data_IF_497214615665
#
_entry.id   IF_497214615665
#
_cell.length_a   1.000
_cell.length_b   1.000
_cell.length_c   1.000
_cell.angle_alpha   90.00
_cell.angle_beta   90.00
_cell.angle_gamma   90.00
#
_symmetry.space_group_name_H-M   'P 1'
#
loop_
_entity.id
_entity.type
_entity.pdbx_description
1 polymer ?
#
# COMPACT_ATOMS: atom_id res chain seq x y z
N UNK A 1 13.55 -10.27 -22.15
CA UNK A 1 13.20 -9.74 -20.94
C UNK A 1 13.45 -10.49 -19.47
N UNK A 2 14.51 -10.32 -18.62
CA UNK A 2 14.68 -11.53 -17.77
C UNK A 2 13.91 -11.26 -16.94
N UNK A 3 13.88 -12.79 -16.46
CA UNK A 3 12.79 -13.28 -15.48
C UNK A 3 12.54 -12.33 -14.35
N UNK A 4 13.17 -11.58 -13.88
CA UNK A 4 13.47 -10.56 -12.75
C UNK A 4 12.51 -9.19 -13.15
N UNK A 5 12.93 -9.26 -14.42
CA UNK A 5 11.49 -7.87 -14.71
C UNK A 5 10.35 -8.32 -14.80
N UNK A 6 10.08 -9.89 -15.27
CA UNK A 6 8.17 -10.61 -15.55
C UNK A 6 8.11 -10.03 -14.16
N UNK A 7 8.78 -10.89 -13.00
CA UNK A 7 8.04 -10.78 -11.47
C UNK A 7 7.72 -9.42 -11.01
N UNK A 8 8.63 -8.48 -11.07
CA UNK A 8 8.31 -7.28 -10.83
C UNK A 8 7.14 -6.57 -11.24
N UNK A 9 7.13 -7.24 -12.72
CA UNK A 9 5.58 -6.77 -13.51
C UNK A 9 4.50 -7.23 -12.71
N UNK A 10 4.29 -8.38 -12.54
CA UNK A 10 3.33 -9.04 -11.87
C UNK A 10 3.58 -8.62 -10.45
N UNK A 11 4.46 -8.50 -10.00
CA UNK A 11 4.34 -8.24 -7.88
C UNK A 11 3.47 -6.44 -7.80
N UNK A 12 3.85 -5.70 -9.03
CA UNK A 12 3.65 -4.66 -9.57
C UNK A 12 1.69 -4.51 -9.39
N UNK A 13 1.64 -5.34 -10.86
CA UNK A 13 -0.26 -5.43 -10.76
C UNK A 13 -0.78 -5.74 -9.36
N UNK A 14 -0.10 -6.68 -9.23
CA UNK A 14 -1.11 -7.63 -7.74
C UNK A 14 -0.93 -6.52 -6.91
N UNK A 15 -0.38 -5.80 -6.25
CA UNK A 15 0.06 -4.46 -5.68
C UNK A 15 -0.66 -3.61 -5.71
N UNK A 16 -1.36 -3.04 -6.86
CA UNK A 16 -2.40 -2.19 -7.79
C UNK A 16 -3.61 -2.50 -7.66
N UNK A 17 -3.69 -4.01 -8.33
CA UNK A 17 -5.20 -4.38 -8.05
C UNK A 17 -6.06 -5.29 -7.22
N UNK A 18 -5.36 -5.63 -6.43
CA UNK A 18 -5.63 -7.00 -5.34
C UNK A 18 -6.47 -5.70 -4.22
N UNK A 19 -5.47 -5.17 -3.72
CA UNK A 19 -5.98 -4.15 -1.81
C UNK A 19 -7.12 -3.80 -2.93
N UNK A 20 -7.76 -2.96 -3.63
CA UNK A 20 -8.84 -2.53 -4.77
C UNK A 20 -9.75 -3.60 -4.84
N UNK A 21 -9.62 -4.59 -5.01
CA UNK A 21 -11.06 -5.63 -5.68
C UNK A 21 -10.69 -6.50 -3.93
N UNK A 22 -10.00 -6.35 -2.66
CA UNK A 22 -10.59 -7.01 -1.47
C UNK A 22 -11.20 -6.05 -1.33
N UNK A 23 -10.98 -4.85 -1.22
CA UNK A 23 -11.80 -3.69 -0.62
C UNK A 23 -13.41 -3.73 -0.96
N UNK A 24 -13.91 -3.62 -2.33
CA UNK A 24 -14.69 -3.94 -3.09
C UNK A 24 -15.37 -5.53 -2.83
N UNK A 25 -14.69 -6.33 -2.43
CA UNK A 25 -15.40 -8.03 -2.27
C UNK A 25 -16.42 -7.57 -0.66
N UNK A 26 -15.14 -7.08 0.02
CA UNK A 26 -15.49 -6.96 1.51
C UNK A 26 -16.42 -6.38 1.91
N UNK A 27 -16.63 -4.93 1.01
CA UNK A 27 -17.61 -3.74 1.96
C UNK A 27 -18.79 -3.66 0.89
N UNK A 28 -18.71 -3.62 -0.65
CA UNK A 28 -19.50 -3.39 -1.34
C UNK A 28 -19.75 -4.89 -2.29
N UNK A 29 -19.76 -5.69 -2.23
CA UNK A 29 -20.30 -6.95 -2.97
C UNK A 29 -21.40 -7.26 -3.96
N UNK A 30 -22.38 -6.35 -3.76
CA UNK A 30 -23.28 -6.22 -4.75
C UNK A 30 -22.87 -4.96 -5.80
N UNK A 31 -21.52 -4.44 -5.64
CA UNK A 31 -20.96 -3.64 -7.09
C UNK A 31 -19.84 -4.43 -7.38
N UNK A 32 -19.34 -5.53 -6.68
CA UNK A 32 -18.63 -6.06 -7.03
C UNK A 32 -19.29 -7.56 -8.24
N UNK A 33 -20.45 -7.69 -7.98
CA UNK A 33 -21.28 -8.45 -8.68
C UNK A 33 -22.35 -7.60 -10.26
N UNK A 34 -22.51 -6.81 -9.44
CA UNK A 34 -22.81 -5.80 -11.01
C UNK A 34 -22.32 -4.67 -12.21
N UNK A 35 -20.61 -4.78 -12.08
CA UNK A 35 -19.82 -4.38 -12.42
C UNK A 35 -19.24 -5.03 -13.59
N UNK A 36 -19.47 -4.47 -14.58
CA UNK A 36 -18.41 -5.01 -15.81
C UNK A 36 -16.56 -5.40 -15.13
N UNK A 37 -16.15 -6.19 -16.26
CA UNK A 37 -14.95 -6.37 -15.40
C UNK A 37 -13.73 -5.18 -15.49
N UNK A 38 -14.13 -4.51 -16.51
CA UNK A 38 -13.21 -3.53 -16.98
C UNK A 38 -13.57 -2.33 -16.04
N UNK A 39 -14.86 -2.12 -15.80
CA UNK A 39 -15.25 -1.10 -14.84
C UNK A 39 -14.63 -1.12 -12.82
N UNK A 40 -14.78 -2.75 -12.79
CA UNK A 40 -14.03 -3.05 -11.45
C UNK A 40 -12.91 -2.92 -11.78
N UNK A 41 -12.27 -3.16 -12.58
CA UNK A 41 -10.79 -2.91 -12.26
C UNK A 41 -10.74 -1.59 -12.23
N UNK A 42 -11.28 -0.44 -13.27
CA UNK A 42 -10.65 0.62 -13.14
C UNK A 42 -11.62 1.47 -11.43
N UNK A 43 -12.25 0.92 -11.08
CA UNK A 43 -12.81 0.90 -9.79
C UNK A 43 -11.69 0.31 -8.91
N UNK A 44 -11.04 -0.41 -8.65
CA UNK A 44 -10.02 -1.06 -8.02
C UNK A 44 -8.90 -0.67 -8.18
N UNK A 45 -8.52 -0.05 -9.21
CA UNK A 45 -7.14 0.47 -9.40
C UNK A 45 -7.67 1.90 -8.44
N UNK A 46 -8.47 2.81 -8.62
CA UNK A 46 -8.92 4.23 -8.31
C UNK A 46 -9.25 4.00 -6.56
N UNK A 47 -9.27 3.02 -5.94
CA UNK A 47 -9.28 2.55 -4.70
C UNK A 47 -7.58 2.43 -3.92
N UNK A 48 -7.30 1.94 -4.86
CA UNK A 48 -5.71 1.60 -4.36
C UNK A 48 -4.81 2.59 -4.61
N UNK A 49 -5.22 3.65 -5.11
CA UNK A 49 -3.56 4.82 -6.40
C UNK A 49 -3.48 5.16 -4.27
N UNK A 50 -4.48 6.17 -3.66
CA UNK A 50 -4.45 6.73 -2.53
C UNK A 50 -3.33 6.28 -1.31
N UNK A 51 -3.57 4.83 -1.62
CA UNK A 51 -2.91 3.87 -0.80
C UNK A 51 -1.38 3.30 -1.34
N UNK A 52 -0.98 3.45 -2.28
CA UNK A 52 0.39 3.55 -3.50
C UNK A 52 1.07 4.38 -3.45
N UNK A 53 0.46 6.20 -3.89
CA UNK A 53 0.79 7.51 -3.55
C UNK A 53 1.70 7.39 -2.18
N UNK A 54 0.91 7.07 -0.88
CA UNK A 54 1.34 7.36 0.19
C UNK A 54 2.55 6.62 0.48
N UNK A 55 2.41 4.90 0.03
CA UNK A 55 3.81 4.01 0.21
C UNK A 55 5.28 4.85 -0.36
N UNK A 56 4.67 5.35 -1.50
CA UNK A 56 5.55 5.65 -2.52
C UNK A 56 6.53 6.93 -2.04
N UNK A 57 5.55 7.96 -1.54
CA UNK A 57 5.71 9.17 -1.13
C UNK A 57 6.79 8.94 0.45
N UNK A 58 6.18 7.59 1.41
CA UNK A 58 6.83 7.16 2.14
C UNK A 58 8.14 6.91 2.00
N UNK A 59 8.42 5.99 0.86
CA UNK A 59 9.92 5.21 0.67
C UNK A 59 10.91 6.66 -0.08
N UNK A 60 9.97 7.20 -0.41
CA UNK A 60 10.91 8.43 -1.26
C UNK A 60 11.81 9.22 0.14
N UNK A 61 11.19 9.36 1.66
CA UNK A 61 11.23 10.17 2.69
C UNK A 61 12.44 9.47 3.19
N UNK A 62 12.40 7.97 2.70
CA UNK A 62 13.24 7.58 3.43
C UNK A 62 14.73 7.16 2.61
N UNK A 63 14.34 6.46 1.29
CA UNK A 63 15.50 6.45 0.77
C UNK A 63 16.15 7.24 -0.22
N UNK A 64 17.08 8.43 0.96
CA UNK A 64 18.18 8.93 -0.14
C UNK A 64 19.11 8.89 -0.90
N UNK A 65 18.98 8.65 -2.02
CA UNK A 65 20.15 8.29 -2.95
C UNK A 65 20.43 7.04 -3.75
N UNK A 66 18.65 6.35 -3.66
CA UNK A 66 18.60 4.87 -3.81
C UNK A 66 18.19 5.32 -5.19
N UNK A 67 18.22 3.96 -6.40
CA UNK A 67 17.10 4.34 -7.89
C UNK A 67 15.73 4.13 -7.71
N UNK A 68 15.26 4.87 -8.81
CA UNK A 68 13.72 4.87 -8.58
C UNK A 68 13.29 3.52 -8.87
N UNK A 69 13.60 2.69 -9.30
CA UNK A 69 13.25 0.95 -9.38
C UNK A 69 13.31 0.59 -8.08
N UNK A 70 14.32 0.56 -7.20
CA UNK A 70 14.43 0.22 -5.77
C UNK A 70 13.29 0.93 -5.09
N UNK A 71 13.13 2.67 -5.42
CA UNK A 71 12.13 2.82 -4.35
C UNK A 71 10.81 2.54 -4.70
N UNK A 72 10.26 2.36 -6.13
CA UNK A 72 9.28 2.25 -6.39
C UNK A 72 8.72 0.92 -5.54
N UNK A 73 9.66 -0.18 -6.16
CA UNK A 73 9.36 -1.40 -5.21
C UNK A 73 9.01 -1.60 -3.93
N UNK A 74 9.94 -1.35 -3.32
CA UNK A 74 9.83 -1.18 -1.87
C UNK A 74 8.07 -0.16 -1.79
N UNK A 75 8.28 0.93 -2.23
CA UNK A 75 6.81 1.37 -2.19
C UNK A 75 5.51 0.52 -2.49
N UNK A 76 5.50 -0.41 -2.97
CA UNK A 76 4.94 -1.28 -3.88
C UNK A 76 4.54 -2.48 -2.68
N UNK A 77 5.61 -2.89 -2.03
CA UNK A 77 5.38 -3.84 -1.11
C UNK A 77 5.04 -3.51 0.27
N UNK A 78 5.53 -2.21 0.76
CA UNK A 78 4.99 -1.20 1.67
C UNK A 78 3.47 -1.60 1.73
N UNK A 79 2.69 -0.91 0.34
CA UNK A 79 1.30 -0.79 0.31
C UNK A 79 0.68 -1.92 0.67
N UNK A 80 1.05 -3.04 0.32
CA UNK A 80 0.63 -4.22 0.54
C UNK A 80 0.48 -4.53 1.57
N UNK A 81 1.50 -4.32 2.14
CA UNK A 81 1.58 -4.52 3.99
C UNK A 81 0.97 -3.47 4.83
N UNK A 82 0.66 -2.31 4.17
CA UNK A 82 -0.22 -1.24 4.89
C UNK A 82 -1.54 -1.29 4.62
N UNK A 83 -1.93 -2.20 3.58
CA UNK A 83 -3.24 -2.59 3.05
C UNK A 83 -4.22 -3.76 3.99
N UNK A 84 -3.05 -4.76 3.47
CA UNK A 84 -4.07 -6.01 3.77
C UNK A 84 -4.18 -6.56 5.63
N UNK A 85 -3.03 -5.98 6.21
CA UNK A 85 -3.52 -6.37 7.98
C UNK A 85 -4.93 -5.93 7.86
N UNK A 86 -4.84 -4.39 7.95
CA UNK A 86 -6.31 -3.76 8.18
C UNK A 86 -7.50 -4.37 7.84
N UNK A 87 -7.25 -4.66 6.33
CA UNK A 87 -8.15 -5.47 5.33
C UNK A 87 -8.51 -6.68 5.88
N UNK A 88 -7.61 -7.55 6.25
CA UNK A 88 -8.18 -8.97 7.33
C UNK A 88 -8.27 -8.93 8.47
N UNK A 89 -7.64 -7.72 9.53
CA UNK A 89 -8.02 -7.71 10.54
C UNK A 89 -9.83 -7.18 10.75
N UNK A 90 -10.25 -6.08 10.10
CA UNK A 90 -11.31 -5.73 9.59
C UNK A 90 -12.80 -6.71 9.17
N UNK A 91 -12.21 -7.93 8.41
CA UNK A 91 -13.35 -8.60 7.49
C UNK A 91 -13.28 -9.40 8.72
N UNK A 92 -12.25 -9.90 9.82
CA UNK A 92 -12.32 -10.95 11.14
C UNK A 92 -13.34 -10.27 11.78
N UNK A 93 -12.95 -9.11 11.84
CA UNK A 93 -14.21 -8.47 13.08
C UNK A 93 -15.56 -7.97 12.82
N UNK A 94 -15.53 -8.24 11.39
CA UNK A 94 -17.19 -7.67 11.02
C UNK A 94 -16.90 -6.36 10.90
N UNK A 95 -16.05 -5.40 10.47
CA UNK A 95 -16.12 -3.98 10.92
C UNK A 95 -16.54 -3.29 9.79
N UNK A 96 -17.79 -2.34 9.88
CA UNK A 96 -18.01 -1.31 9.14
C UNK A 96 -16.89 -0.43 7.88
N UNK A 97 -17.13 -0.67 6.70
CA UNK A 97 -16.06 0.46 6.22
C UNK A 97 -15.26 1.82 6.87
N UNK A 98 -16.02 2.43 7.20
CA UNK A 98 -15.76 4.00 8.08
C UNK A 98 -14.37 3.58 9.18
N UNK A 99 -14.83 2.71 9.85
CA UNK A 99 -13.95 1.95 10.71
C UNK A 99 -13.03 1.40 9.86
N UNK A 100 -12.56 0.72 8.82
CA UNK A 100 -11.99 -0.27 8.36
C UNK A 100 -10.57 1.38 8.07
N UNK A 101 -11.24 2.29 7.18
CA UNK A 101 -10.38 3.45 6.76
C UNK A 101 -10.01 4.58 8.11
N UNK A 102 -10.15 4.37 8.95
CA UNK A 102 -9.58 4.67 10.09
C UNK A 102 -8.49 3.73 10.37
N UNK A 103 -8.99 2.71 10.77
CA UNK A 103 -7.46 1.50 11.07
C UNK A 103 -6.66 1.90 9.62
N UNK A 104 -7.17 1.72 8.94
CA UNK A 104 -5.84 2.26 7.20
C UNK A 104 -5.19 3.31 7.63
N UNK A 105 -5.54 4.68 8.30
CA UNK A 105 -5.27 5.84 8.23
C UNK A 105 -4.24 5.98 9.54
N UNK A 106 -4.69 5.30 10.49
CA UNK A 106 -3.51 4.96 11.66
C UNK A 106 -2.63 4.10 11.56
N UNK A 107 -2.76 2.82 10.68
CA UNK A 107 -1.56 2.39 9.65
C UNK A 107 -0.39 3.04 9.48
N UNK A 108 -0.88 3.90 8.60
CA UNK A 108 -0.13 4.91 7.76
C UNK A 108 0.50 5.79 8.40
N UNK A 109 0.04 6.53 9.75
CA UNK A 109 0.24 7.78 10.59
C UNK A 109 1.41 6.92 11.39
N UNK A 110 1.54 5.65 11.90
CA UNK A 110 2.13 4.46 12.31
C UNK A 110 3.43 4.34 11.63
N UNK A 111 3.68 3.82 10.46
CA UNK A 111 4.91 4.16 9.50
C UNK A 111 5.20 5.50 9.22
N UNK A 112 3.92 6.17 8.91
CA UNK A 112 5.20 7.85 9.23
C UNK A 112 5.95 7.95 10.25
N UNK A 113 5.93 7.73 11.79
CA UNK A 113 6.04 8.17 12.85
C UNK A 113 7.14 7.25 12.95
N UNK A 114 7.22 5.37 12.80
CA UNK A 114 8.52 4.88 12.75
C UNK A 114 9.35 5.88 11.59
N UNK A 115 9.35 5.37 10.60
CA UNK A 115 10.00 5.90 9.41
C UNK A 115 10.65 7.26 9.90
N UNK A 116 9.76 8.21 10.60
CA UNK A 116 10.50 9.68 11.34
C UNK A 116 11.72 9.58 12.09
N UNK A 117 10.94 8.61 13.45
CA UNK A 117 12.26 8.71 14.42
C UNK A 117 13.03 7.51 13.82
N UNK A 118 13.43 6.51 12.82
CA UNK A 118 14.46 5.81 12.62
C UNK A 118 15.08 6.72 11.64
N UNK A 119 14.88 7.47 10.80
CA UNK A 119 15.95 8.79 9.73
C UNK A 119 16.34 9.69 10.89
N UNK A 120 15.31 10.33 12.21
CA UNK A 120 16.01 11.20 13.31
C UNK A 120 17.08 10.42 14.12
N UNK A 121 17.29 8.80 13.86
CA UNK A 121 17.99 8.21 14.81
C UNK A 121 19.41 8.06 13.57
N UNK A 122 19.34 7.81 12.56
CA UNK A 122 20.51 7.47 11.82
C UNK A 122 21.20 9.12 11.76
N UNK A 123 20.80 9.69 11.26
CA UNK A 123 21.47 12.02 11.72
C UNK A 123 22.10 11.75 12.70
N UNK A 124 21.89 11.42 13.71
CA UNK A 124 22.10 11.48 15.04
C UNK A 124 23.90 10.85 15.45
N UNK A 125 23.47 9.72 14.52
CA UNK A 125 24.03 8.57 14.69
C UNK A 125 25.69 9.05 13.91
N UNK A 126 25.45 9.67 12.16
CA UNK A 126 26.47 10.17 11.71
C UNK A 126 26.95 11.79 12.21
N UNK A 127 26.35 11.96 12.96
CA UNK A 127 27.36 13.43 13.36
C UNK A 127 27.89 13.20 14.68
N UNK A 128 27.82 12.10 15.56
CA UNK A 128 28.89 11.47 16.79
C UNK A 128 30.43 10.69 16.46
N UNK A 129 30.10 10.51 14.70
CA UNK A 129 31.43 9.82 14.50
C UNK A 129 32.17 10.69 12.87
#
# INVERSE_FOLDING_TARGET
MSSYQVIYSLAFIAAIVSPGLLMIFIYKRDLFLSLDVIKLLLLALSLSMPILIGTILLSAYDSTGQSFDKLTFYGYFLSLLVAYPPLLFSYLAGFPFPTFVIILIGSYVSLFVVTYFDKKRSITANVGS
#
